data_IF_511990760968
#
_entry.id   IF_511990760968
#
_cell.length_a   1.000
_cell.length_b   1.000
_cell.length_c   1.000
_cell.angle_alpha   90.00
_cell.angle_beta   90.00
_cell.angle_gamma   90.00
#
_symmetry.space_group_name_H-M   'P 1'
#
loop_
_entity.id
_entity.type
_entity.pdbx_description
1 polymer ?
#
# COMPACT_ATOMS: atom_id res chain seq x y z
N UNK A 1 14.80 -1.65 -6.34
CA UNK A 1 14.80 -3.03 -5.27
C UNK A 1 13.82 -4.10 -6.04
N UNK A 2 14.34 -5.25 -6.65
CA UNK A 2 12.79 -6.33 -6.38
C UNK A 2 13.08 -7.11 -5.21
N UNK A 3 11.25 -7.29 -5.13
CA UNK A 3 10.97 -7.88 -4.17
C UNK A 3 10.93 -9.25 -4.43
N UNK A 4 11.52 -10.56 -3.45
CA UNK A 4 11.18 -11.85 -4.06
C UNK A 4 10.96 -12.46 -2.08
N UNK A 5 11.49 -12.22 -1.46
CA UNK A 5 11.14 -12.91 0.09
C UNK A 5 10.51 -11.71 0.71
N UNK A 6 10.47 -12.17 1.87
CA UNK A 6 10.01 -11.53 3.14
C UNK A 6 10.64 -10.50 3.23
N UNK A 7 11.95 -11.17 3.82
CA UNK A 7 13.24 -10.20 4.07
C UNK A 7 13.25 -8.87 3.46
N UNK A 8 13.04 -8.99 2.12
CA UNK A 8 13.29 -7.76 1.27
C UNK A 8 11.95 -6.59 1.44
N UNK A 9 10.72 -7.39 1.50
CA UNK A 9 10.03 -6.58 1.86
C UNK A 9 10.18 -5.98 3.32
N UNK A 10 10.82 -6.40 4.66
CA UNK A 10 11.35 -5.99 5.81
C UNK A 10 12.32 -4.95 5.02
N UNK A 11 13.26 -5.17 4.87
CA UNK A 11 14.26 -3.85 3.96
C UNK A 11 13.32 -2.68 2.95
N UNK A 12 12.55 -3.06 2.17
CA UNK A 12 11.61 -2.19 2.24
C UNK A 12 11.03 -1.22 3.04
N UNK A 13 10.49 -1.79 4.20
CA UNK A 13 10.04 -0.87 5.27
C UNK A 13 10.43 -0.11 6.27
N UNK A 14 12.03 -0.88 6.24
CA UNK A 14 12.74 -0.47 7.40
C UNK A 14 13.79 0.96 6.22
N UNK A 15 13.69 1.05 4.84
CA UNK A 15 14.25 1.85 4.00
C UNK A 15 12.65 3.44 4.00
N UNK A 16 11.82 3.05 3.66
CA UNK A 16 10.72 3.71 4.00
C UNK A 16 10.47 4.58 5.31
N UNK A 17 11.11 4.04 6.66
CA UNK A 17 10.35 4.40 7.95
C UNK A 17 12.06 5.50 8.15
N UNK A 18 12.92 5.65 7.09
CA UNK A 18 14.28 6.28 7.00
C UNK A 18 14.13 7.34 6.35
N UNK A 19 13.49 7.19 5.62
CA UNK A 19 12.74 8.88 4.52
C UNK A 19 12.68 9.78 5.16
N UNK A 20 12.87 10.91 3.87
CA UNK A 20 12.04 12.24 4.49
C UNK A 20 10.67 12.35 4.64
N UNK A 21 10.11 13.28 4.89
CA UNK A 21 8.56 12.99 5.08
C UNK A 21 7.67 13.05 3.92
N UNK A 22 8.68 13.64 2.09
CA UNK A 22 8.31 13.78 1.05
C UNK A 22 8.30 12.59 0.59
N UNK A 23 8.83 11.62 1.04
CA UNK A 23 8.97 9.88 0.54
C UNK A 23 8.70 9.29 1.41
N UNK A 24 7.69 9.25 1.63
CA UNK A 24 6.32 8.22 2.48
C UNK A 24 6.27 6.94 1.80
N UNK A 25 6.11 6.91 0.99
CA UNK A 25 5.65 5.82 -0.02
C UNK A 25 6.15 5.07 -0.83
N UNK A 26 6.00 3.94 -1.16
CA UNK A 26 6.51 3.30 -2.43
C UNK A 26 5.86 3.34 -3.11
N UNK A 27 6.42 3.12 -4.72
CA UNK A 27 5.54 2.19 -5.87
C UNK A 27 6.20 0.81 -5.70
N UNK A 28 5.32 -0.66 -5.94
CA UNK A 28 5.61 -1.55 -6.36
C UNK A 28 4.54 -1.72 -7.67
N UNK A 29 5.99 -2.77 -8.37
CA UNK A 29 4.55 -3.21 -9.62
C UNK A 29 5.29 -4.84 -9.85
N UNK A 30 4.38 -5.42 -9.77
CA UNK A 30 4.64 -6.95 -10.21
C UNK A 30 5.09 -7.51 -11.62
N UNK A 31 6.36 -7.66 -12.08
CA UNK A 31 6.96 -8.00 -13.01
C UNK A 31 5.96 -8.71 -14.11
N UNK A 32 5.42 -10.20 -13.39
CA UNK A 32 5.11 -11.24 -14.40
C UNK A 32 3.81 -10.34 -15.18
N UNK A 33 3.24 -9.08 -14.87
CA UNK A 33 2.00 -8.66 -15.24
C UNK A 33 2.63 -8.13 -16.77
N UNK A 34 1.46 -8.04 -18.02
CA UNK A 34 1.98 -7.83 -19.05
C UNK A 34 1.68 -6.19 -18.91
N UNK A 35 2.52 -5.25 -19.78
CA UNK A 35 2.36 -4.19 -20.12
C UNK A 35 1.17 -3.58 -20.97
N UNK A 36 0.81 -2.45 -20.35
CA UNK A 36 0.10 -1.76 -22.01
C UNK A 36 1.12 -1.41 -23.35
N UNK A 37 0.01 -0.77 -24.16
CA UNK A 37 0.68 -1.13 -25.48
C UNK A 37 1.95 0.29 -25.75
N UNK A 38 1.93 1.10 -24.36
CA UNK A 38 3.18 1.77 -24.27
C UNK A 38 4.42 1.59 -23.47
N UNK A 39 4.34 0.39 -23.04
CA UNK A 39 5.00 -0.53 -22.17
C UNK A 39 5.18 -0.05 -20.63
N UNK A 40 3.92 0.63 -20.30
CA UNK A 40 4.16 0.78 -18.85
C UNK A 40 3.10 -0.31 -17.81
N UNK A 41 3.24 -0.80 -16.64
CA UNK A 41 2.52 -1.12 -16.34
C UNK A 41 0.92 -0.80 -15.98
N UNK A 42 0.23 -2.08 -15.97
CA UNK A 42 -1.00 -1.72 -16.37
C UNK A 42 -1.75 -1.79 -14.69
N UNK A 43 -1.44 -1.38 -14.04
CA UNK A 43 -1.09 -1.25 -12.49
C UNK A 43 -0.42 -0.96 -11.33
N UNK A 44 -0.69 -0.76 -10.53
CA UNK A 44 0.00 -0.18 -9.68
C UNK A 44 -0.35 -0.29 -7.88
N UNK A 45 0.84 -0.70 -6.86
CA UNK A 45 0.87 -1.18 -5.52
C UNK A 45 1.35 -0.03 -5.07
N UNK A 46 0.94 0.45 -4.05
CA UNK A 46 1.33 1.13 -2.87
C UNK A 46 1.10 0.88 -1.62
N UNK A 47 2.88 1.08 -1.21
CA UNK A 47 2.52 1.05 0.04
C UNK A 47 3.40 2.69 0.95
N UNK A 48 2.51 2.89 1.72
CA UNK A 48 2.31 4.30 2.33
C UNK A 48 2.77 3.83 3.97
N UNK A 49 3.65 4.85 4.82
CA UNK A 49 4.10 4.90 6.02
C UNK A 49 4.31 5.70 6.87
N UNK A 50 3.41 5.97 7.81
CA UNK A 50 3.86 7.39 8.43
C UNK A 50 4.70 6.46 10.30
N UNK A 51 5.89 6.66 9.61
CA UNK A 51 6.92 6.47 10.69
C UNK A 51 6.67 6.99 12.02
N UNK A 52 6.13 8.29 12.43
CA UNK A 52 5.49 8.90 13.56
C UNK A 52 4.79 8.33 14.57
N UNK A 53 3.80 8.35 13.50
CA UNK A 53 2.49 7.44 14.03
C UNK A 53 2.30 5.78 14.06
N UNK A 54 3.31 5.39 13.40
CA UNK A 54 3.59 3.80 13.03
C UNK A 54 2.17 3.74 12.64
N UNK A 55 2.00 3.86 11.57
CA UNK A 55 0.30 2.97 11.13
C UNK A 55 1.28 3.59 9.51
N UNK A 56 0.25 2.73 8.53
CA UNK A 56 0.47 2.44 7.22
C UNK A 56 -0.73 2.45 6.89
N UNK A 57 -0.69 2.14 4.90
CA UNK A 57 -1.94 2.20 3.71
C UNK A 57 -0.94 1.45 2.72
N UNK A 58 -2.07 0.79 2.51
CA UNK A 58 -1.84 -0.25 0.84
C UNK A 58 -3.06 -0.05 0.33
N UNK A 59 -2.45 0.26 -1.19
CA UNK A 59 -3.61 0.88 -2.35
C UNK A 59 -3.28 -0.10 -3.28
N UNK A 60 -3.78 -0.53 -3.98
CA UNK A 60 -3.78 -1.08 -5.33
C UNK A 60 -4.66 -0.54 -6.37
N UNK A 61 -4.35 0.09 -7.58
CA UNK A 61 -4.98 0.45 -8.44
C UNK A 61 -4.54 -0.73 -9.59
N UNK A 62 -5.43 -1.14 -10.85
CA UNK A 62 -5.26 -1.56 -11.99
C UNK A 62 -7.06 -2.82 -12.12
N UNK A 63 -6.54 -3.46 -13.03
CA UNK A 63 -7.63 -4.74 -12.93
C UNK A 63 -7.60 -6.06 -12.25
N UNK A 64 -8.44 -6.52 -11.37
CA UNK A 64 -8.07 -7.63 -10.84
C UNK A 64 -9.53 -8.57 -10.87
N UNK A 65 -9.59 -9.94 -11.02
CA UNK A 65 -10.84 -10.34 -11.56
C UNK A 65 -11.81 -9.92 -12.45
N UNK A 66 -11.60 -9.37 -13.82
CA UNK A 66 -11.90 -8.48 -14.63
C UNK A 66 -12.34 -7.21 -14.27
N UNK A 67 -12.23 -6.55 -13.20
CA UNK A 67 -12.68 -5.73 -12.88
C UNK A 67 -12.11 -4.42 -12.72
N UNK A 68 -11.85 -3.28 -13.71
CA UNK A 68 -10.89 -2.14 -12.97
C UNK A 68 -11.13 -1.78 -12.12
N UNK A 69 -10.20 -0.69 -11.05
CA UNK A 69 -10.48 -0.23 -9.99
C UNK A 69 -9.54 0.23 -8.93
N UNK A 70 -9.76 0.81 -8.16
CA UNK A 70 -8.78 1.18 -6.87
C UNK A 70 -9.00 0.55 -5.80
N UNK A 71 -7.92 -0.11 -5.45
CA UNK A 71 -8.50 -0.77 -3.57
C UNK A 71 -7.68 -0.68 -2.76
N UNK A 72 -8.39 -0.40 -1.27
CA UNK A 72 -7.43 0.00 -0.33
C UNK A 72 -7.25 -0.86 0.66
N UNK A 73 -6.62 -1.40 1.15
CA UNK A 73 -6.64 -1.82 2.78
C UNK A 73 -7.45 -1.31 3.42
N UNK A 74 -8.29 -2.15 4.48
CA UNK A 74 -9.23 -1.55 5.52
C UNK A 74 -8.96 -1.73 6.73
N UNK A 75 -8.91 -1.31 7.62
CA UNK A 75 -9.25 -1.30 8.82
C UNK A 75 -10.74 -1.15 9.68
N UNK A 76 -10.63 -1.93 10.87
CA UNK A 76 -11.89 -1.62 11.43
C UNK A 76 -11.58 -0.43 12.50
N UNK A 77 -10.35 0.25 12.94
CA UNK A 77 -10.30 1.25 13.74
C UNK A 77 -9.27 2.28 13.05
N UNK A 78 -10.15 3.08 12.29
CA UNK A 78 -9.04 4.39 11.71
C UNK A 78 -8.62 5.00 12.65
N UNK A 79 -7.73 5.24 12.28
CA UNK A 79 -5.98 5.99 13.08
C UNK A 79 -6.42 7.54 13.05
N UNK A 80 -6.89 8.39 11.71
CA UNK A 80 -6.92 9.65 11.48
C UNK A 80 -8.16 10.19 10.62
N UNK A 81 -8.90 11.17 10.66
CA UNK A 81 -9.74 11.72 9.48
C UNK A 81 -9.13 11.26 8.28
N UNK A 82 -8.01 12.68 8.17
CA UNK A 82 -7.52 12.60 6.80
C UNK A 82 -5.92 11.66 7.01
N UNK A 83 -5.92 10.79 5.69
CA UNK A 83 -4.60 9.89 5.44
C UNK A 83 -4.19 9.88 3.83
N UNK A 84 -3.05 10.90 4.26
CA UNK A 84 -1.91 10.64 3.08
C UNK A 84 -0.83 10.05 3.11
N UNK A 85 -0.21 10.17 2.58
CA UNK A 85 1.41 9.58 1.77
C UNK A 85 2.01 10.46 0.32
N UNK A 86 3.24 10.42 0.95
CA UNK A 86 4.17 11.22 -0.46
C UNK A 86 4.43 10.82 -0.47
N UNK A 87 4.73 10.56 -1.97
CA UNK A 87 5.54 9.79 -3.04
C UNK A 87 6.70 10.44 -4.48
N UNK A 88 7.26 11.24 -3.74
CA UNK A 88 8.65 12.15 -4.24
C UNK A 88 7.70 13.46 -4.22
N UNK A 89 6.96 13.77 -3.45
CA UNK A 89 6.98 15.03 -2.91
C UNK A 89 5.56 15.31 -3.94
N UNK A 90 4.68 14.63 -4.14
CA UNK A 90 3.44 14.27 -4.39
C UNK A 90 2.55 13.74 -3.41
N UNK A 91 1.44 14.25 -2.70
CA UNK A 91 0.48 13.94 -1.80
C UNK A 91 -0.48 12.86 -2.53
N UNK A 92 -1.01 11.80 -1.87
CA UNK A 92 -2.14 10.84 -1.98
C UNK A 92 -3.46 10.71 -0.99
N UNK A 93 -4.38 10.72 -1.71
CA UNK A 93 -5.69 11.04 -0.31
C UNK A 93 -5.62 9.36 -0.26
N UNK A 94 -5.49 8.86 0.85
CA UNK A 94 -6.39 7.47 1.04
C UNK A 94 -7.77 7.35 2.22
N UNK A 95 -8.66 6.86 1.66
CA UNK A 95 -9.55 6.69 3.09
C UNK A 95 -9.21 6.74 4.64
N UNK A 96 -9.94 7.39 5.69
CA UNK A 96 -9.63 7.04 6.80
C UNK A 96 -9.29 6.12 7.42
N UNK A 97 -10.50 4.96 6.99
CA UNK A 97 -10.28 3.46 7.67
C UNK A 97 -8.81 2.70 6.81
N UNK A 98 -8.29 3.47 6.07
CA UNK A 98 -6.98 2.31 5.26
C UNK A 98 -5.78 2.50 5.97
N UNK A 99 -5.45 2.91 7.10
CA UNK A 99 -4.50 3.29 8.30
C UNK A 99 -4.60 2.15 9.29
N UNK A 100 -3.28 1.35 8.98
CA UNK A 100 -3.62 -0.06 9.88
C UNK A 100 -1.96 0.56 10.75
N UNK A 101 -2.11 0.17 12.28
CA UNK A 101 -1.34 0.29 12.89
C UNK A 101 -0.95 -1.03 13.38
N UNK A 102 -1.68 -1.82 13.36
CA UNK A 102 -0.90 -3.55 13.81
C UNK A 102 0.42 -3.70 12.77
N UNK A 103 0.37 -3.28 11.16
CA UNK A 103 1.17 -3.49 10.13
C UNK A 103 2.54 -3.37 10.57
N UNK A 104 3.03 -2.79 11.30
CA UNK A 104 4.64 -2.27 11.43
C UNK A 104 4.78 -2.35 13.33
N UNK A 105 4.49 -2.62 13.88
CA UNK A 105 4.90 -2.90 15.61
C UNK A 105 5.31 -3.70 15.75
N UNK A 106 5.45 -4.94 15.25
CA UNK A 106 6.47 -5.56 15.57
C UNK A 106 6.80 -7.07 14.61
N UNK A 107 7.51 -8.05 14.57
CA UNK A 107 7.91 -9.18 13.79
C UNK A 107 6.30 -9.90 13.49
N UNK A 108 5.44 -10.09 14.77
CA UNK A 108 4.47 -10.65 14.46
C UNK A 108 3.36 -10.51 13.89
N UNK A 109 3.18 -8.93 14.17
CA UNK A 109 2.21 -7.79 13.44
C UNK A 109 2.84 -8.33 11.92
N UNK A 110 4.02 -8.07 11.63
CA UNK A 110 4.61 -8.29 10.09
C UNK A 110 4.16 -9.75 9.72
N UNK A 111 3.90 -11.14 10.00
CA UNK A 111 3.58 -12.08 9.94
C UNK A 111 2.05 -12.23 9.46
N UNK A 112 1.34 -11.15 10.00
CA UNK A 112 -0.30 -11.03 10.14
C UNK A 112 -0.75 -10.59 8.74
N UNK A 113 0.52 -9.33 8.58
CA UNK A 113 0.19 -8.50 7.32
C UNK A 113 0.70 -9.74 6.02
N UNK A 114 1.30 -10.72 6.08
CA UNK A 114 1.51 -11.89 4.70
C UNK A 114 0.58 -12.67 4.30
N UNK A 115 -0.58 -12.62 5.54
CA UNK A 115 -2.00 -13.13 4.97
C UNK A 115 -2.94 -12.41 4.21
N UNK A 116 -2.77 -10.94 4.51
CA UNK A 116 -3.81 -9.72 3.65
C UNK A 116 -3.20 -9.62 2.49
N UNK A 117 -2.18 -9.33 2.24
CA UNK A 117 -1.25 -9.15 0.91
C UNK A 117 -1.58 -10.00 0.33
N UNK A 118 -2.17 -11.97 0.81
CA UNK A 118 -2.90 -12.90 -0.58
C UNK A 118 -4.52 -12.89 -0.47
N UNK A 119 -4.69 -12.40 0.44
CA UNK A 119 -6.02 -12.06 0.57
C UNK A 119 -7.24 -11.44 -0.74
N UNK A 120 -8.27 -11.90 -1.24
CA UNK A 120 -8.63 -11.40 -2.58
C UNK A 120 -9.93 -10.29 -2.29
N UNK A 121 -10.45 -10.21 -0.33
CA UNK A 121 -10.69 -9.06 -0.43
C UNK A 121 -10.84 -7.76 0.05
N UNK A 122 -10.66 -7.56 -1.48
CA UNK A 122 -10.30 -6.10 -1.95
C UNK A 122 -12.23 -5.48 -2.19
N UNK A 123 -12.45 -4.28 -0.94
CA UNK A 123 -13.61 -3.44 -1.15
C UNK A 123 -13.74 -2.55 -2.49
N UNK A 124 -14.58 -2.18 -3.17
CA UNK A 124 -14.61 -1.18 -4.19
C UNK A 124 -15.08 -0.22 -3.38
N UNK A 125 -14.17 0.85 -2.87
CA UNK A 125 -14.20 2.28 -2.04
C UNK A 125 -14.81 3.31 -2.81
N UNK A 126 -15.79 2.92 -3.71
CA UNK A 126 -16.41 4.26 -4.74
C UNK A 126 -17.31 4.99 -3.98
N UNK A 127 -17.33 6.55 -4.29
CA UNK A 127 -18.25 7.25 -3.13
C UNK A 127 -19.82 6.73 -3.59
N UNK A 128 -20.65 6.81 -3.43
CA UNK A 128 -22.32 6.72 -3.98
C UNK A 128 -21.88 8.27 -4.64
N UNK A 129 -22.78 7.82 -6.05
CA UNK A 129 -23.21 8.93 -7.03
C UNK A 129 -24.30 8.14 -6.95
#
# INVERSE_FOLDING_TARGET
MILRTEADVDQLVDALLTESCDHTMAALYLAERPTTDQGYPDHDFRVGINAKRKVGGLKFAGTSDGTTGVWYAMTDRPQAADVFYEYAGHPEDFPSDSECRSMWSDQRSRSSWRAAATAPEASNGGPGL
#
